data_IF_910786860209
#
_entry.id   IF_910786860209
#
_cell.length_a   1.000
_cell.length_b   1.000
_cell.length_c   1.000
_cell.angle_alpha   90.00
_cell.angle_beta   90.00
_cell.angle_gamma   90.00
#
_symmetry.space_group_name_H-M   'P 1'
#
loop_
_entity.id
_entity.type
_entity.pdbx_description
1 polymer ?
#
# COMPACT_ATOMS: atom_id res chain seq x y z
N UNK A 1 56.31 -34.18 3.06
CA UNK A 1 56.40 -33.72 2.02
C UNK A 1 54.26 -34.44 1.81
N UNK A 2 53.64 -33.11 2.35
CA UNK A 2 52.21 -33.32 2.09
C UNK A 2 51.79 -32.23 1.84
N UNK A 3 51.24 -31.76 0.72
CA UNK A 3 50.47 -30.76 0.58
C UNK A 3 48.89 -30.29 0.54
N UNK A 4 48.69 -28.96 1.19
CA UNK A 4 47.64 -28.66 1.17
C UNK A 4 47.06 -28.10 0.09
N UNK A 5 45.50 -28.76 -0.02
CA UNK A 5 44.78 -28.17 -0.82
C UNK A 5 43.46 -27.23 -0.11
N UNK A 6 43.72 -26.25 0.03
CA UNK A 6 42.32 -24.90 0.42
C UNK A 6 41.62 -24.65 -1.06
N UNK A 7 40.25 -25.44 -0.81
CA UNK A 7 39.33 -24.99 -2.00
C UNK A 7 39.15 -23.73 -1.32
N UNK A 8 39.00 -22.72 -2.01
CA UNK A 8 38.32 -21.26 -1.93
C UNK A 8 36.98 -21.59 -2.86
N UNK A 9 36.05 -21.12 -2.04
CA UNK A 9 34.84 -21.41 -2.29
C UNK A 9 34.44 -19.80 -2.40
N UNK A 10 33.99 -19.77 -3.90
CA UNK A 10 33.66 -18.59 -4.16
C UNK A 10 32.24 -18.08 -4.13
N UNK A 11 31.35 -17.21 -2.69
CA UNK A 11 30.35 -16.80 -3.14
C UNK A 11 29.93 -16.11 -4.13
N UNK A 12 29.41 -16.44 -5.70
CA UNK A 12 28.26 -15.64 -6.29
C UNK A 12 27.58 -15.39 -5.39
N UNK A 13 27.50 -13.74 -5.12
CA UNK A 13 25.71 -13.10 -4.72
C UNK A 13 25.53 -12.72 -6.12
N UNK A 14 24.59 -13.64 -6.15
CA UNK A 14 23.59 -13.69 -6.99
C UNK A 14 22.71 -12.42 -6.96
N UNK A 15 22.73 -10.96 -6.52
CA UNK A 15 21.74 -9.61 -6.75
C UNK A 15 20.39 -10.59 -7.61
N UNK A 16 19.40 -10.78 -7.55
CA UNK A 16 18.30 -10.80 -8.00
C UNK A 16 17.59 -9.03 -8.39
N UNK A 17 17.54 -9.13 -9.45
CA UNK A 17 16.62 -8.18 -10.29
C UNK A 17 15.16 -8.12 -9.84
N UNK A 18 14.48 -7.57 -8.87
CA UNK A 18 13.40 -7.81 -8.94
C UNK A 18 12.82 -6.61 -9.86
N UNK A 19 12.82 -7.04 -10.99
CA UNK A 19 11.88 -6.39 -12.15
C UNK A 19 9.91 -6.14 -11.51
N UNK A 20 9.74 -4.67 -11.69
CA UNK A 20 8.22 -4.25 -11.54
C UNK A 20 7.66 -4.74 -12.76
N UNK A 21 6.66 -5.86 -12.84
CA UNK A 21 5.59 -6.25 -13.60
C UNK A 21 4.29 -5.13 -14.03
N UNK A 22 5.08 -4.03 -15.14
CA UNK A 22 3.99 -3.06 -15.42
C UNK A 22 3.13 -3.52 -16.39
N UNK A 23 1.62 -3.50 -16.16
CA UNK A 23 1.23 -4.07 -17.49
C UNK A 23 -0.03 -2.23 -17.36
N UNK A 24 0.71 -1.67 -18.77
CA UNK A 24 0.44 -0.42 -19.23
C UNK A 24 -0.85 -0.75 -19.98
N UNK A 25 -2.00 -0.81 -19.68
CA UNK A 25 -3.60 -1.31 -20.15
C UNK A 25 -3.72 -0.34 -21.08
N UNK A 26 -3.54 0.87 -21.17
CA UNK A 26 -3.73 2.03 -21.96
C UNK A 26 -2.92 3.08 -21.87
N UNK A 27 -2.37 3.38 -22.95
CA UNK A 27 -1.65 4.93 -22.87
C UNK A 27 -2.60 5.76 -22.46
N UNK A 28 -2.14 6.66 -21.23
CA UNK A 28 -2.39 7.55 -20.34
C UNK A 28 -2.12 8.92 -21.44
N UNK A 29 -2.52 9.39 -22.02
CA UNK A 29 -2.49 10.41 -23.47
C UNK A 29 -2.51 11.68 -22.34
N UNK A 30 -2.52 11.97 -20.71
CA UNK A 30 -2.48 13.38 -20.04
C UNK A 30 -1.52 12.81 -18.89
N UNK A 31 -0.77 12.19 -19.37
CA UNK A 31 0.50 11.55 -18.00
C UNK A 31 1.78 13.02 -18.32
N UNK A 32 1.74 13.41 -17.37
CA UNK A 32 3.12 14.79 -17.11
C UNK A 32 4.28 14.50 -17.76
N UNK A 33 4.76 14.98 -19.02
CA UNK A 33 6.27 14.28 -19.59
C UNK A 33 7.09 14.96 -18.34
N UNK A 34 7.97 13.97 -17.76
CA UNK A 34 9.16 14.56 -16.80
C UNK A 34 10.31 13.66 -17.53
N UNK A 35 11.55 14.22 -17.58
CA UNK A 35 12.77 13.57 -17.38
C UNK A 35 13.37 14.22 -16.02
N UNK A 36 13.89 12.56 -15.80
CA UNK A 36 15.16 12.37 -14.58
C UNK A 36 16.36 12.39 -14.88
N UNK A 37 17.30 13.72 -15.03
CA UNK A 37 18.65 13.42 -15.16
C UNK A 37 19.63 12.62 -13.93
N UNK A 38 20.65 12.23 -14.47
CA UNK A 38 21.71 11.82 -13.38
C UNK A 38 22.08 12.47 -12.25
N UNK A 39 21.67 11.89 -11.10
CA UNK A 39 22.09 12.65 -10.03
C UNK A 39 23.91 12.57 -9.47
N UNK A 40 24.47 11.20 -10.38
CA UNK A 40 26.34 11.40 -10.57
C UNK A 40 26.10 9.91 -11.12
N UNK A 41 26.96 9.43 -11.67
CA UNK A 41 27.41 8.17 -11.96
C UNK A 41 27.83 7.38 -11.21
N UNK A 42 27.75 7.54 -9.75
CA UNK A 42 28.18 6.43 -9.05
C UNK A 42 26.80 5.48 -8.91
N UNK A 43 27.53 4.36 -8.34
CA UNK A 43 25.91 3.34 -7.86
C UNK A 43 24.98 3.96 -6.63
N UNK A 44 25.02 4.57 -5.87
CA UNK A 44 24.44 5.17 -4.90
C UNK A 44 23.54 6.85 -5.59
N UNK A 45 24.09 7.13 -6.50
CA UNK A 45 23.39 8.20 -7.46
C UNK A 45 22.53 7.54 -8.38
N UNK A 46 23.03 6.49 -9.05
CA UNK A 46 21.87 5.63 -10.21
C UNK A 46 21.03 5.42 -9.05
N UNK A 47 21.18 4.21 -7.91
CA UNK A 47 19.65 4.03 -7.29
C UNK A 47 19.01 5.29 -6.47
N UNK A 48 19.15 6.37 -5.97
CA UNK A 48 18.38 7.52 -5.99
C UNK A 48 17.83 8.01 -7.45
N UNK A 49 18.56 7.97 -8.41
CA UNK A 49 17.39 8.13 -9.98
C UNK A 49 16.79 6.90 -9.99
N UNK A 50 16.93 5.87 -10.08
CA UNK A 50 16.24 4.93 -10.66
C UNK A 50 14.74 4.86 -9.63
N UNK A 51 15.15 5.49 -8.47
CA UNK A 51 13.82 5.32 -7.14
C UNK A 51 13.19 6.21 -7.47
N UNK A 52 13.56 7.82 -8.03
CA UNK A 52 12.29 8.83 -8.31
C UNK A 52 12.08 8.27 -9.71
N UNK A 53 12.71 7.94 -10.71
CA UNK A 53 11.90 7.28 -11.82
C UNK A 53 10.87 6.57 -11.57
N UNK A 54 11.43 5.48 -10.83
CA UNK A 54 10.27 4.53 -10.59
C UNK A 54 8.97 4.75 -9.72
N UNK A 55 9.29 5.27 -9.09
CA UNK A 55 7.72 5.94 -7.86
C UNK A 55 7.14 7.39 -9.13
N UNK A 56 7.68 8.11 -9.46
CA UNK A 56 6.83 9.01 -10.66
C UNK A 56 6.04 8.22 -11.78
N UNK A 57 6.63 6.93 -12.25
CA UNK A 57 6.16 6.09 -13.07
C UNK A 57 5.32 5.10 -12.61
N UNK A 58 5.29 4.57 -11.36
CA UNK A 58 4.38 3.91 -10.53
C UNK A 58 2.80 4.96 -10.38
N UNK A 59 2.89 6.41 -10.01
CA UNK A 59 2.24 7.27 -9.81
C UNK A 59 0.95 6.67 -10.66
N UNK A 60 1.65 6.96 -12.16
CA UNK A 60 0.65 7.09 -12.97
C UNK A 60 0.40 8.33 -13.55
N UNK A 61 0.60 9.21 -13.02
CA UNK A 61 0.67 11.02 -13.76
C UNK A 61 1.66 11.07 -14.42
N UNK A 62 2.81 10.38 -14.48
CA UNK A 62 3.88 11.01 -15.23
C UNK A 62 4.37 9.76 -16.23
N UNK A 63 4.91 10.37 -17.34
CA UNK A 63 5.45 9.76 -18.59
C UNK A 63 7.21 10.28 -18.31
N UNK A 64 7.97 9.17 -18.22
CA UNK A 64 9.28 9.42 -17.99
C UNK A 64 9.71 9.79 -19.61
N UNK A 65 10.71 10.81 -19.73
CA UNK A 65 11.52 11.09 -21.08
C UNK A 65 12.89 11.00 -20.80
N UNK A 66 13.54 10.11 -21.52
CA UNK A 66 15.09 9.30 -21.38
C UNK A 66 15.87 10.48 -22.44
N UNK A 67 16.69 11.15 -22.02
CA UNK A 67 17.82 11.98 -23.14
C UNK A 67 18.95 11.21 -22.98
N UNK A 68 20.00 11.40 -24.25
CA UNK A 68 21.58 11.18 -24.20
C UNK A 68 21.93 10.92 -22.72
N UNK A 69 23.14 10.61 -22.47
CA UNK A 69 24.18 10.38 -21.67
C UNK A 69 25.11 11.54 -22.16
N UNK A 70 24.91 13.08 -21.41
CA UNK A 70 26.14 14.24 -21.35
C UNK A 70 27.11 14.06 -20.58
N UNK A 71 27.84 14.91 -20.62
CA UNK A 71 29.01 14.99 -19.42
C UNK A 71 28.49 15.07 -17.97
N UNK A 72 29.05 14.14 -17.16
CA UNK A 72 28.76 13.29 -15.87
C UNK A 72 27.54 12.48 -15.81
N UNK A 73 26.32 12.21 -17.17
CA UNK A 73 25.52 11.67 -17.40
C UNK A 73 24.24 12.58 -17.39
N UNK A 74 24.91 13.67 -17.76
CA UNK A 74 23.63 14.79 -18.00
C UNK A 74 23.19 15.29 -18.76
N UNK A 75 22.10 15.31 -19.15
CA UNK A 75 21.58 15.84 -20.96
C UNK A 75 20.85 17.43 -20.10
N UNK A 76 21.06 18.42 -21.34
CA UNK A 76 20.64 19.72 -20.69
C UNK A 76 19.37 19.92 -20.87
N UNK A 77 18.51 20.43 -20.23
CA UNK A 77 17.23 21.07 -20.04
C UNK A 77 16.59 21.48 -21.10
N UNK A 78 17.41 22.21 -22.56
CA UNK A 78 16.55 22.12 -23.96
C UNK A 78 16.75 21.15 -24.59
N UNK A 79 17.46 20.36 -24.21
CA UNK A 79 18.01 19.00 -25.54
C UNK A 79 16.66 18.17 -24.76
N UNK A 80 16.32 18.06 -23.11
CA UNK A 80 15.15 16.93 -22.76
C UNK A 80 13.70 17.46 -22.94
N UNK A 81 13.89 18.88 -23.45
CA UNK A 81 12.61 19.41 -23.98
C UNK A 81 12.03 19.55 -25.06
N UNK A 82 13.02 19.30 -25.91
CA UNK A 82 13.43 18.95 -27.62
C UNK A 82 12.21 17.43 -28.03
N UNK A 83 13.02 16.53 -26.63
CA UNK A 83 12.46 15.17 -26.41
C UNK A 83 11.07 14.77 -25.81
N UNK A 84 10.20 16.38 -25.81
CA UNK A 84 9.01 16.43 -25.08
C UNK A 84 8.85 16.11 -23.68
N UNK A 85 9.71 16.47 -23.01
CA UNK A 85 9.84 16.81 -21.26
C UNK A 85 9.09 18.10 -20.80
N UNK A 86 8.09 18.20 -20.22
CA UNK A 86 7.76 19.67 -19.62
C UNK A 86 8.79 19.95 -18.21
N UNK A 87 9.11 18.89 -17.60
CA UNK A 87 9.79 19.00 -16.20
C UNK A 87 10.90 18.50 -16.31
N UNK A 88 11.89 18.72 -15.49
CA UNK A 88 13.44 18.09 -15.70
C UNK A 88 13.66 17.72 -14.11
N UNK A 89 13.88 17.17 -13.20
CA UNK A 89 14.64 16.72 -12.48
C UNK A 89 16.07 16.56 -12.70
N UNK A 90 16.79 17.13 -11.73
CA UNK A 90 17.84 17.08 -12.11
C UNK A 90 19.15 17.38 -10.22
N UNK A 91 19.80 16.10 -10.25
CA UNK A 91 20.49 15.94 -8.75
C UNK A 91 22.15 15.78 -8.74
N UNK A 92 21.93 15.78 -7.54
CA UNK A 92 23.82 15.42 -7.45
C UNK A 92 24.51 14.64 -5.93
N UNK A 93 24.73 13.38 -6.07
CA UNK A 93 24.70 13.01 -4.77
C UNK A 93 26.74 13.16 -4.29
N UNK A 94 26.95 14.03 -3.46
CA UNK A 94 28.76 13.63 -3.11
C UNK A 94 29.04 12.85 -1.38
N UNK A 95 29.48 12.36 -1.07
CA UNK A 95 30.02 11.40 -0.30
C UNK A 95 31.23 12.98 0.92
N UNK A 96 30.47 13.11 1.67
CA UNK A 96 31.37 14.00 2.85
C UNK A 96 31.31 13.14 4.34
N UNK A 97 32.73 12.51 4.52
CA UNK A 97 32.77 11.79 5.48
C UNK A 97 32.35 10.68 5.31
N UNK A 98 31.65 10.45 6.30
CA UNK A 98 30.54 9.38 6.70
C UNK A 98 29.09 9.39 6.22
N UNK A 99 28.73 10.75 5.62
CA UNK A 99 27.33 11.35 5.25
C UNK A 99 27.48 11.49 4.01
N UNK A 100 26.10 11.42 3.52
CA UNK A 100 25.99 11.71 2.03
C UNK A 100 25.43 13.21 1.98
N UNK A 101 25.72 13.92 0.80
CA UNK A 101 25.03 15.36 0.65
C UNK A 101 24.40 15.16 -0.70
N UNK A 102 22.66 15.15 -0.61
CA UNK A 102 21.81 15.07 -1.94
C UNK A 102 21.29 16.56 -2.12
N UNK A 103 21.40 16.83 -3.36
CA UNK A 103 20.96 17.66 -3.75
C UNK A 103 19.86 17.97 -5.20
N UNK A 104 19.02 18.64 -5.25
CA UNK A 104 17.92 18.48 -6.46
C UNK A 104 17.22 19.50 -6.98
N UNK A 105 17.13 19.47 -8.32
CA UNK A 105 16.60 21.08 -8.78
C UNK A 105 15.47 20.16 -9.64
N UNK A 106 14.08 20.86 -9.24
CA UNK A 106 12.98 20.73 -10.40
C UNK A 106 12.89 21.91 -11.14
N UNK A 107 12.94 21.85 -12.31
CA UNK A 107 13.48 22.74 -13.50
C UNK A 107 11.48 22.68 -14.34
N UNK A 108 11.14 23.97 -14.65
CA UNK A 108 10.46 23.43 -15.79
C UNK A 108 11.00 23.46 -17.07
N UNK A 109 10.74 22.77 -17.69
CA UNK A 109 11.43 23.15 -18.97
C UNK A 109 10.82 23.75 -20.52
N UNK A 110 9.59 24.15 -19.95
CA UNK A 110 8.76 24.99 -21.14
C UNK A 110 9.05 26.17 -20.85
N UNK A 111 8.87 26.78 -19.60
CA UNK A 111 8.83 28.45 -19.48
C UNK A 111 10.34 28.59 -19.05
N UNK A 112 11.54 28.37 -20.25
CA UNK A 112 12.85 28.81 -20.16
C UNK A 112 13.86 28.32 -19.31
N UNK A 113 13.41 27.31 -18.71
CA UNK A 113 14.38 26.49 -17.62
C UNK A 113 13.76 27.06 -16.39
N UNK A 114 13.11 27.44 -16.01
CA UNK A 114 12.97 28.14 -14.73
C UNK A 114 13.11 27.34 -13.66
N UNK A 115 13.37 27.51 -12.01
CA UNK A 115 13.67 26.46 -11.61
C UNK A 115 11.68 26.47 -10.59
N UNK A 116 11.50 25.82 -10.02
CA UNK A 116 10.07 25.14 -9.73
C UNK A 116 10.67 24.99 -8.36
N UNK A 117 11.50 24.41 -7.84
CA UNK A 117 12.26 23.95 -6.40
C UNK A 117 13.58 23.39 -6.13
N UNK A 118 14.82 24.15 -5.57
CA UNK A 118 15.57 23.42 -5.15
C UNK A 118 15.95 22.95 -4.09
N UNK A 119 16.34 21.50 -3.58
CA UNK A 119 17.10 21.24 -2.01
C UNK A 119 17.83 20.91 -2.09
N UNK A 120 18.82 20.48 -0.42
CA UNK A 120 20.13 19.51 -0.20
C UNK A 120 19.60 18.82 1.26
N UNK A 121 19.71 17.97 1.28
CA UNK A 121 19.77 16.71 1.83
C UNK A 121 21.25 16.34 2.42
N UNK A 122 21.35 15.94 4.08
CA UNK A 122 22.22 15.73 4.61
C UNK A 122 22.09 14.33 5.15
N UNK A 123 22.18 13.45 4.94
CA UNK A 123 21.96 11.45 5.21
C UNK A 123 22.70 10.82 5.65
N UNK A 124 22.76 9.76 6.57
CA UNK A 124 23.12 8.85 6.72
C UNK A 124 22.96 7.63 5.03
N UNK A 125 23.48 6.79 4.59
CA UNK A 125 23.79 6.22 4.09
C UNK A 125 22.70 4.60 3.85
N UNK A 126 22.15 5.07 5.22
CA UNK A 126 20.66 3.88 5.70
C UNK A 126 19.49 4.95 5.18
N UNK A 127 20.00 6.26 5.04
CA UNK A 127 18.29 7.14 4.17
C UNK A 127 18.45 7.62 3.25
N UNK A 128 19.47 6.40 2.14
CA UNK A 128 19.52 7.39 0.83
C UNK A 128 18.20 6.89 0.22
N UNK A 129 17.31 5.64 0.41
CA UNK A 129 16.51 5.24 -0.60
C UNK A 129 15.15 6.01 0.32
N UNK A 130 15.30 6.12 1.44
CA UNK A 130 14.00 6.92 2.24
C UNK A 130 14.02 8.33 1.14
N UNK A 131 15.20 9.30 1.25
CA UNK A 131 14.79 10.55 0.78
C UNK A 131 14.41 10.48 -0.84
N UNK A 132 15.24 9.34 -1.85
CA UNK A 132 14.96 9.43 -3.17
C UNK A 132 13.28 9.41 -2.98
N UNK A 133 12.13 8.33 -2.32
CA UNK A 133 11.15 8.52 -2.24
C UNK A 133 10.52 9.85 -1.50
N UNK A 134 11.04 10.76 -0.72
CA UNK A 134 10.83 11.92 -0.27
C UNK A 134 11.01 12.74 -0.71
N UNK A 135 12.10 12.81 -1.93
CA UNK A 135 12.29 14.04 -3.29
C UNK A 135 11.26 13.26 -4.13
N UNK A 136 11.16 12.24 -4.57
CA UNK A 136 9.64 11.52 -5.66
C UNK A 136 7.96 12.56 -4.68
N UNK A 137 8.00 12.81 -3.62
CA UNK A 137 6.64 12.95 -3.12
C UNK A 137 6.84 14.58 -3.25
N UNK A 138 8.05 14.98 -3.05
CA UNK A 138 7.89 16.57 -3.55
C UNK A 138 7.86 17.12 -4.53
N UNK A 139 8.46 16.30 -5.70
CA UNK A 139 8.12 16.54 -6.97
C UNK A 139 7.04 16.21 -7.27
N UNK A 140 6.18 15.44 -6.88
CA UNK A 140 4.95 14.86 -7.45
C UNK A 140 3.52 16.40 -6.70
N UNK A 141 4.05 16.76 -5.38
CA UNK A 141 3.29 17.19 -5.14
C UNK A 141 3.54 18.72 -5.57
N UNK A 142 4.55 18.85 -5.92
CA UNK A 142 5.04 20.41 -6.84
C UNK A 142 4.33 20.30 -8.09
N UNK A 143 4.80 19.48 -8.51
CA UNK A 143 3.78 19.48 -10.21
C UNK A 143 2.27 19.31 -10.17
N UNK A 144 1.46 18.84 -8.94
CA UNK A 144 -0.17 17.78 -9.38
C UNK A 144 -0.91 18.74 -7.91
N UNK A 145 -0.03 19.22 -7.04
CA UNK A 145 -0.57 19.92 -6.12
C UNK A 145 -0.90 18.97 -4.97
N UNK A 146 -1.13 17.39 -4.85
CA UNK A 146 -1.20 16.69 -4.10
C UNK A 146 -0.40 16.00 -3.63
N UNK A 147 -0.42 15.18 -2.20
CA UNK A 147 0.74 14.80 -1.93
C UNK A 147 0.76 13.36 -1.94
N UNK A 148 2.32 13.18 -2.50
CA UNK A 148 2.46 11.80 -3.36
C UNK A 148 2.74 10.50 -1.84
N UNK A 149 2.38 9.23 -2.36
CA UNK A 149 2.53 7.98 -1.48
C UNK A 149 3.90 7.58 -1.39
N UNK A 150 5.12 8.11 -2.05
CA UNK A 150 6.36 7.15 -2.06
C UNK A 150 7.02 7.46 -1.01
N UNK A 151 7.02 8.10 0.36
CA UNK A 151 7.23 7.74 1.18
C UNK A 151 6.23 6.80 2.59
N UNK A 152 4.96 5.95 2.02
CA UNK A 152 4.58 5.16 2.20
C UNK A 152 4.91 3.67 2.44
N UNK A 153 3.80 3.10 3.55
CA UNK A 153 4.50 1.71 3.47
C UNK A 153 3.43 0.86 2.84
N UNK A 154 3.52 -0.67 3.04
CA UNK A 154 2.65 -1.33 3.17
C UNK A 154 2.57 -2.77 4.13
N UNK A 155 1.91 -3.35 4.47
CA UNK A 155 1.76 -4.37 5.13
C UNK A 155 0.84 -5.49 4.54
N UNK A 156 1.65 -6.59 4.35
CA UNK A 156 1.01 -7.72 4.29
C UNK A 156 0.87 -9.00 4.82
N UNK A 157 0.21 -9.81 4.62
CA UNK A 157 0.90 -11.67 5.21
C UNK A 157 1.62 -12.37 3.90
N UNK A 158 3.07 -13.03 4.23
CA UNK A 158 4.00 -13.82 3.58
C UNK A 158 3.13 -15.09 3.86
N UNK A 159 2.61 -15.97 3.08
CA UNK A 159 2.56 -17.70 3.25
C UNK A 159 4.12 -18.33 3.04
N UNK A 160 4.59 -18.99 3.34
CA UNK A 160 5.49 -20.08 2.76
C UNK A 160 5.37 -21.22 3.36
N UNK A 161 4.86 -21.89 2.59
CA UNK A 161 4.74 -23.69 2.35
C UNK A 161 5.54 -24.51 1.58
N UNK A 162 5.82 -25.14 2.80
CA UNK A 162 6.87 -26.55 2.37
C UNK A 162 6.31 -27.58 2.88
N UNK A 163 6.64 -28.92 2.37
CA UNK A 163 6.08 -30.15 2.83
C UNK A 163 6.03 -30.01 4.55
N UNK A 164 7.18 -29.94 5.21
CA UNK A 164 6.81 -30.77 6.27
C UNK A 164 6.01 -29.03 7.47
N UNK A 165 5.95 -27.59 7.10
CA UNK A 165 5.51 -26.97 7.87
C UNK A 165 5.12 -25.79 7.10
N UNK A 166 4.06 -24.70 7.51
CA UNK A 166 3.52 -23.33 6.81
C UNK A 166 4.33 -22.48 7.85
N UNK A 167 4.89 -21.22 7.43
CA UNK A 167 4.91 -20.09 8.22
C UNK A 167 4.21 -18.73 7.24
N UNK A 168 3.65 -18.17 8.69
CA UNK A 168 2.50 -17.05 8.00
C UNK A 168 3.52 -15.73 8.87
N UNK A 169 3.57 -14.68 8.12
CA UNK A 169 4.30 -13.50 8.44
C UNK A 169 3.80 -12.12 7.95
N UNK A 170 3.63 -11.70 9.16
CA UNK A 170 3.17 -10.19 9.22
C UNK A 170 4.72 -9.49 8.36
N UNK A 171 4.41 -9.13 7.39
CA UNK A 171 5.56 -7.95 6.49
C UNK A 171 5.33 -6.60 6.52
N UNK A 172 6.15 -5.71 6.39
CA UNK A 172 5.97 -4.25 6.05
C UNK A 172 7.31 -4.01 5.09
N UNK A 173 6.53 -3.28 4.19
CA UNK A 173 7.41 -2.48 3.03
C UNK A 173 7.24 -1.30 2.84
N UNK A 174 8.28 -1.13 1.62
CA UNK A 174 7.91 0.32 1.25
C UNK A 174 6.86 0.61 0.31
N UNK A 175 6.54 1.40 0.15
CA UNK A 175 5.00 1.58 -1.29
C UNK A 175 5.45 0.77 -2.32
N UNK A 176 6.43 0.68 -2.68
CA UNK A 176 6.75 -0.05 -4.10
C UNK A 176 7.02 -1.34 -3.78
N UNK A 177 7.23 -1.98 -2.37
CA UNK A 177 7.56 -3.49 -2.46
C UNK A 177 8.55 -4.08 -1.63
N UNK A 178 9.64 -2.73 -1.88
CA UNK A 178 11.08 -3.03 -1.21
C UNK A 178 11.08 -3.19 -0.02
N UNK A 179 12.50 -3.34 0.61
CA UNK A 179 13.11 -3.37 1.92
C UNK A 179 11.57 -4.41 2.81
N UNK A 180 11.31 -5.52 2.62
CA UNK A 180 10.30 -6.32 3.14
C UNK A 180 11.08 -6.67 4.33
N UNK A 181 10.29 -6.15 5.96
CA UNK A 181 10.65 -6.57 7.26
C UNK A 181 9.50 -7.27 7.96
N UNK A 182 10.07 -8.64 8.37
CA UNK A 182 8.63 -9.11 8.99
C UNK A 182 8.86 -8.90 10.77
N UNK A 183 7.45 -8.39 10.76
CA UNK A 183 7.17 -7.49 12.10
C UNK A 183 7.07 -9.08 13.08
N UNK A 184 6.35 -9.67 12.38
CA UNK A 184 6.03 -10.90 13.16
C UNK A 184 6.08 -12.33 12.28
N UNK A 185 6.67 -13.71 12.61
CA UNK A 185 6.07 -14.72 11.91
C UNK A 185 5.64 -15.74 12.88
N UNK A 186 4.60 -16.36 12.55
CA UNK A 186 3.88 -17.71 13.28
C UNK A 186 4.39 -18.86 12.30
N UNK A 187 3.52 -19.85 13.31
CA UNK A 187 3.06 -21.11 12.78
C UNK A 187 1.77 -21.31 12.53
N UNK A 188 0.77 -20.72 13.17
CA UNK A 188 -0.19 -20.79 13.15
C UNK A 188 -0.95 -19.49 11.84
N UNK A 189 -2.05 -19.51 11.32
CA UNK A 189 -2.23 -18.33 10.58
C UNK A 189 -2.58 -17.08 11.20
N UNK A 190 -1.87 -16.04 10.30
CA UNK A 190 -2.60 -14.33 11.05
C UNK A 190 -2.89 -14.02 9.65
N UNK A 191 -4.36 -13.02 10.02
CA UNK A 191 -4.83 -12.39 9.06
C UNK A 191 -5.05 -10.88 9.23
N UNK A 192 -6.07 -9.94 8.28
CA UNK A 192 -6.58 -9.03 8.66
C UNK A 192 -5.55 -7.90 8.90
N UNK A 193 -4.32 -7.75 8.56
CA UNK A 193 -3.61 -6.49 9.17
C UNK A 193 -4.29 -4.90 8.84
N UNK A 194 -4.43 -4.17 9.94
CA UNK A 194 -4.81 -2.82 9.72
C UNK A 194 -4.00 -1.87 10.15
N UNK A 195 -3.52 -0.88 9.74
CA UNK A 195 -2.48 0.21 10.43
C UNK A 195 -3.46 1.65 10.83
N UNK A 196 -3.05 1.40 12.35
CA UNK A 196 -3.25 2.80 12.77
C UNK A 196 -2.94 4.01 12.05
N UNK A 197 -3.86 5.47 12.51
CA UNK A 197 -3.95 6.50 11.21
C UNK A 197 -2.13 6.85 11.72
N UNK A 198 -1.80 6.83 12.61
CA UNK A 198 -0.45 7.30 13.31
C UNK A 198 0.83 6.77 12.81
N UNK A 199 0.25 5.42 11.91
CA UNK A 199 1.39 4.49 11.27
C UNK A 199 1.76 4.06 12.11
N UNK A 200 1.85 3.86 13.67
CA UNK A 200 2.93 3.16 14.87
C UNK A 200 2.77 1.86 14.64
N UNK A 201 1.32 1.36 14.62
CA UNK A 201 0.98 -0.04 15.08
C UNK A 201 0.35 -0.25 13.95
N UNK A 202 0.02 -1.54 13.88
CA UNK A 202 -0.45 -2.69 13.11
C UNK A 202 -1.48 -3.61 13.64
N UNK A 203 -3.30 -3.77 14.02
CA UNK A 203 -3.65 -4.67 14.53
C UNK A 203 -4.04 -5.78 13.44
N UNK A 204 -4.08 -7.10 14.03
CA UNK A 204 -4.46 -8.39 13.29
C UNK A 204 -5.12 -9.28 14.16
N UNK A 205 -5.91 -10.48 13.18
CA UNK A 205 -5.83 -11.39 14.06
C UNK A 205 -5.17 -12.60 13.96
N UNK A 206 -4.90 -13.41 14.79
CA UNK A 206 -4.01 -14.19 15.18
C UNK A 206 -4.65 -15.91 15.35
N UNK A 207 -4.27 -16.72 14.94
CA UNK A 207 -5.22 -18.13 15.32
C UNK A 207 -4.23 -19.07 16.23
N UNK A 208 -3.09 -18.51 16.80
CA UNK A 208 -2.09 -19.46 17.68
C UNK A 208 -2.72 -19.78 18.98
N UNK A 209 -2.38 -20.58 19.16
CA UNK A 209 -3.21 -21.59 19.86
C UNK A 209 -4.75 -22.32 20.30
N UNK A 210 -5.17 -22.36 18.48
CA UNK A 210 -6.14 -22.80 17.73
C UNK A 210 -7.23 -21.53 18.55
N UNK A 211 -7.00 -20.23 18.77
CA UNK A 211 -8.24 -19.51 18.82
C UNK A 211 -8.13 -18.77 18.36
N UNK A 212 -9.37 -17.94 17.61
CA UNK A 212 -9.07 -16.30 17.07
C UNK A 212 -9.16 -14.83 18.06
N UNK A 213 -7.91 -14.53 17.60
CA UNK A 213 -7.86 -13.43 19.02
C UNK A 213 -7.29 -12.10 18.26
N UNK A 214 -7.84 -11.20 18.62
CA UNK A 214 -7.06 -9.53 17.90
C UNK A 214 -5.77 -9.39 18.78
N UNK A 215 -5.13 -8.71 18.23
CA UNK A 215 -3.75 -8.07 18.94
C UNK A 215 -3.19 -7.07 17.78
N UNK A 216 -2.50 -5.57 18.41
CA UNK A 216 -2.02 -4.85 17.78
C UNK A 216 -0.24 -5.53 18.57
N UNK A 217 0.65 -5.05 17.06
CA UNK A 217 1.72 -4.84 17.40
C UNK A 217 2.16 -3.94 16.78
N UNK A 218 3.55 -3.10 17.62
CA UNK A 218 4.20 -2.00 17.27
C UNK A 218 5.32 -1.76 16.17
N UNK A 219 5.51 -1.18 15.22
CA UNK A 219 5.79 -1.27 13.93
C UNK A 219 7.37 -0.86 14.56
N UNK A 220 7.62 0.16 15.36
CA UNK A 220 9.08 0.01 15.80
C UNK A 220 9.76 -0.92 16.37
N UNK A 221 9.29 -1.76 17.31
CA UNK A 221 9.71 -1.95 18.56
C UNK A 221 9.02 -3.56 18.37
N UNK A 222 8.12 -4.00 17.59
CA UNK A 222 7.58 -5.62 17.76
C UNK A 222 6.75 -5.82 19.00
N UNK A 223 6.62 -4.99 19.79
CA UNK A 223 5.54 -5.70 20.97
C UNK A 223 3.84 -5.16 20.98
N UNK A 224 3.78 -6.88 21.00
CA UNK A 224 2.42 -7.15 20.74
C UNK A 224 1.68 -7.25 21.98
N UNK A 225 0.34 -6.31 21.76
CA UNK A 225 -0.48 -5.95 22.84
C UNK A 225 -1.77 -6.97 22.34
N UNK A 226 -2.83 -7.88 23.38
CA UNK A 226 -3.77 -8.62 22.89
C UNK A 226 -5.04 -7.19 23.03
N UNK A 227 -5.89 -7.68 22.22
CA UNK A 227 -7.21 -6.38 22.32
C UNK A 227 -8.39 -7.43 22.71
N UNK A 228 -8.70 -8.37 21.82
CA UNK A 228 -9.61 -9.43 22.30
C UNK A 228 -9.51 -10.62 22.11
N UNK A 229 -10.08 -11.96 22.85
CA UNK A 229 -10.23 -13.37 22.82
C UNK A 229 -11.22 -13.77 23.61
N UNK A 230 -12.89 -13.28 22.74
CA UNK A 230 -13.36 -13.98 23.55
C UNK A 230 -13.78 -15.64 22.79
N UNK A 231 -14.75 -16.42 22.94
CA UNK A 231 -15.48 -17.36 22.26
C UNK A 231 -15.72 -16.75 21.00
N UNK A 232 -15.24 -18.02 20.03
CA UNK A 232 -16.08 -17.74 18.69
C UNK A 232 -15.03 -16.39 18.01
N UNK A 233 -15.49 -16.48 16.92
CA UNK A 233 -14.87 -15.65 16.01
C UNK A 233 -14.23 -14.43 16.86
N UNK A 234 -13.13 -13.73 16.28
CA UNK A 234 -12.96 -12.82 17.31
C UNK A 234 -11.77 -12.01 15.45
N UNK A 235 -12.47 -10.77 15.08
CA UNK A 235 -11.76 -10.97 13.52
C UNK A 235 -12.27 -9.37 13.26
N UNK A 236 -11.23 -9.13 11.72
CA UNK A 236 -11.30 -7.96 11.30
C UNK A 236 -11.49 -6.27 12.12
N UNK A 237 -10.04 -6.41 12.67
CA UNK A 237 -10.33 -4.74 13.20
C UNK A 237 -10.02 -3.70 12.17
N UNK A 238 -10.24 -2.56 12.86
CA UNK A 238 -10.48 -1.50 11.87
C UNK A 238 -10.33 -0.33 13.00
N UNK A 239 -9.51 0.22 12.49
CA UNK A 239 -8.96 1.72 13.56
C UNK A 239 -10.27 2.63 12.88
N UNK A 240 -10.82 3.58 14.50
CA UNK A 240 -11.01 4.89 14.17
C UNK A 240 -10.20 5.84 13.19
N UNK A 241 -10.63 7.37 13.11
CA UNK A 241 -9.33 8.15 12.31
C UNK A 241 -8.44 8.67 13.28
N UNK A 242 -9.13 8.79 14.67
CA UNK A 242 -8.57 9.30 15.99
C UNK A 242 -7.78 8.28 16.55
N UNK A 243 -7.65 7.29 16.25
CA UNK A 243 -6.99 6.27 16.76
C UNK A 243 -7.20 5.82 18.37
N UNK A 244 -8.25 6.43 18.63
CA UNK A 244 -8.41 5.87 20.16
C UNK A 244 -9.48 4.39 19.89
N UNK A 245 -10.21 4.26 19.03
CA UNK A 245 -10.91 2.96 18.79
C UNK A 245 -10.66 1.98 17.87
N UNK A 246 -11.17 0.75 18.03
CA UNK A 246 -11.21 -0.69 16.96
C UNK A 246 -12.37 -1.00 16.96
N UNK A 247 -12.67 -0.87 15.80
CA UNK A 247 -14.12 -1.44 15.75
C UNK A 247 -13.63 -3.03 15.08
N UNK A 248 -14.00 -4.22 15.83
CA UNK A 248 -13.77 -5.50 15.68
C UNK A 248 -15.59 -6.25 15.60
N UNK A 249 -15.29 -7.69 14.92
CA UNK A 249 -16.10 -8.49 14.50
C UNK A 249 -15.96 -9.16 15.70
N UNK A 250 -17.39 -9.51 16.61
CA UNK A 250 -17.28 -11.03 17.81
C UNK A 250 -18.77 -11.43 17.63
N UNK A 251 -18.31 -13.36 17.84
CA UNK A 251 -19.47 -13.97 17.49
C UNK A 251 -19.78 -14.15 18.61
N UNK A 252 -19.33 -13.75 19.98
CA UNK A 252 -19.54 -13.86 21.53
C UNK A 252 -21.07 -13.90 21.69
N UNK A 253 -21.70 -13.00 21.08
CA UNK A 253 -23.36 -13.64 21.23
C UNK A 253 -24.17 -13.97 20.26
N UNK A 254 -23.86 -15.14 19.63
CA UNK A 254 -24.21 -15.97 18.55
C UNK A 254 -23.71 -15.20 17.12
N UNK A 255 -24.76 -14.65 16.26
CA UNK A 255 -23.53 -13.71 15.15
C UNK A 255 -23.31 -13.13 15.07
N UNK A 256 -21.97 -12.74 14.39
CA UNK A 256 -20.60 -11.91 14.17
C UNK A 256 -21.77 -10.81 13.97
N UNK A 257 -20.57 -9.99 15.25
CA UNK A 257 -21.39 -8.79 15.13
C UNK A 257 -20.24 -7.49 15.27
N UNK A 258 -20.43 -6.10 15.33
CA UNK A 258 -19.59 -5.43 14.95
C UNK A 258 -19.53 -4.95 16.56
N UNK A 259 -18.91 -4.77 17.48
CA UNK A 259 -17.79 -3.75 18.46
C UNK A 259 -16.87 -2.71 18.24
N UNK A 260 -17.49 -1.70 18.94
CA UNK A 260 -16.07 -0.80 19.14
C UNK A 260 -15.09 -1.22 20.64
N UNK A 261 -13.74 -1.11 20.43
CA UNK A 261 -13.22 -1.54 21.51
C UNK A 261 -11.90 -0.22 21.54
N UNK A 262 -12.54 0.75 23.35
CA UNK A 262 -11.45 1.41 23.32
C UNK A 262 -9.73 1.36 23.45
N UNK A 263 -9.10 1.59 23.03
CA UNK A 263 -7.85 1.14 22.95
C UNK A 263 -7.14 1.16 23.78
N UNK A 264 -7.43 2.09 25.10
CA UNK A 264 -6.87 2.69 26.33
C UNK A 264 -7.60 1.49 27.46
N UNK A 265 -9.13 1.62 27.45
CA UNK A 265 -9.61 1.31 28.48
C UNK A 265 -9.22 -0.14 28.25
N UNK A 266 -9.74 -0.92 26.84
CA UNK A 266 -10.77 -1.85 26.59
C UNK A 266 -12.18 -2.04 26.96
N UNK A 267 -12.78 -0.79 27.03
CA UNK A 267 -14.01 -0.54 27.00
C UNK A 267 -14.92 -1.28 25.68
N UNK A 268 -15.54 -1.56 25.40
CA UNK A 268 -16.24 -2.21 24.60
C UNK A 268 -18.26 -2.25 24.04
N UNK A 269 -18.24 -1.63 23.41
CA UNK A 269 -19.59 -1.25 22.99
C UNK A 269 -20.23 -1.77 22.04
N UNK A 270 -21.42 -2.51 21.83
CA UNK A 270 -21.92 -2.85 20.55
C UNK A 270 -22.07 -2.26 19.55
N UNK A 271 -22.20 -2.10 18.41
CA UNK A 271 -22.73 -1.37 17.31
C UNK A 271 -23.55 -1.54 16.48
N UNK A 272 -23.73 -2.87 16.13
CA UNK A 272 -24.30 -3.72 15.32
C UNK A 272 -25.43 -4.70 15.71
N UNK A 273 -26.48 -5.28 15.79
CA UNK A 273 -27.68 -5.63 16.14
C UNK A 273 -28.33 -6.71 15.18
N UNK A 274 -29.14 -7.60 15.41
CA UNK A 274 -30.00 -8.62 14.44
C UNK A 274 -29.58 -9.58 14.22
N UNK A 275 -30.34 -10.34 13.39
CA UNK A 275 -29.52 -12.02 13.17
C UNK A 275 -28.37 -12.12 11.65
N UNK A 276 -28.36 -11.23 11.73
CA UNK A 276 -27.28 -11.17 9.90
C UNK A 276 -26.19 -11.10 10.50
N UNK A 277 -25.02 -11.97 9.69
CA UNK A 277 -23.69 -11.74 9.96
C UNK A 277 -23.61 -10.14 9.44
N UNK A 278 -22.76 -9.57 10.47
CA UNK A 278 -22.06 -8.01 10.02
C UNK A 278 -20.85 -8.44 10.43
N UNK A 279 -19.59 -7.66 9.34
CA UNK A 279 -18.30 -7.88 9.51
C UNK A 279 -17.90 -7.16 8.32
N UNK A 280 -16.52 -7.08 8.36
CA UNK A 280 -15.14 -6.32 7.68
C UNK A 280 -15.82 -4.90 7.82
N UNK A 281 -15.91 -4.52 9.05
CA UNK A 281 -16.19 -2.92 9.04
C UNK A 281 -15.14 -1.86 8.94
N UNK A 282 -15.37 -0.85 8.21
CA UNK A 282 -14.11 0.04 7.87
C UNK A 282 -14.78 1.70 8.38
N UNK A 283 -14.41 2.23 8.97
CA UNK A 283 -14.92 3.92 9.56
C UNK A 283 -14.55 4.52 7.93
N UNK A 284 -15.41 5.53 8.13
CA UNK A 284 -15.52 6.98 7.36
C UNK A 284 -14.20 7.87 7.55
N UNK A 285 -13.64 8.67 6.68
CA UNK A 285 -12.40 9.10 6.97
C UNK A 285 -12.73 9.95 8.11
N UNK A 286 -14.05 10.78 7.84
CA UNK A 286 -14.49 11.45 9.16
C UNK A 286 -14.66 11.18 10.49
N UNK A 287 -15.18 10.06 10.62
CA UNK A 287 -15.19 9.19 11.78
C UNK A 287 -16.79 9.42 11.85
N UNK A 288 -17.49 9.93 11.38
CA UNK A 288 -19.25 9.81 11.42
C UNK A 288 -19.52 8.39 11.36
N UNK A 289 -19.17 7.36 10.39
CA UNK A 289 -19.88 5.94 10.21
C UNK A 289 -19.40 4.89 9.76
N UNK A 290 -19.47 3.94 9.89
CA UNK A 290 -18.91 2.77 9.32
C UNK A 290 -19.54 1.88 8.09
N UNK A 291 -18.47 1.66 7.15
CA UNK A 291 -19.13 0.69 5.91
C UNK A 291 -19.11 -0.38 6.62
N UNK A 292 -19.37 -1.06 6.30
CA UNK A 292 -19.84 -3.14 6.76
C UNK A 292 -20.40 -4.20 5.65
N UNK A 293 -20.02 -5.19 5.90
CA UNK A 293 -20.49 -6.16 5.03
C UNK A 293 -21.25 -6.56 5.96
N UNK A 294 -22.76 -7.21 5.41
CA UNK A 294 -23.60 -7.52 5.53
C UNK A 294 -24.50 -8.64 4.98
N UNK A 295 -24.61 -9.92 5.33
CA UNK A 295 -25.87 -10.79 4.87
C UNK A 295 -27.00 -10.24 4.70
N UNK A 296 -27.55 -9.52 5.17
CA UNK A 296 -29.11 -8.92 5.98
C UNK A 296 -29.98 -9.08 4.70
N UNK A 297 -29.49 -8.67 3.40
CA UNK A 297 -30.67 -8.81 2.10
C UNK A 297 -30.16 -10.02 0.88
N UNK A 298 -29.77 -11.21 1.69
CA UNK A 298 -29.26 -12.34 1.58
C UNK A 298 -27.89 -12.58 0.58
N UNK A 299 -27.45 -12.20 -0.39
CA UNK A 299 -26.13 -12.10 -0.59
C UNK A 299 -25.37 -10.66 0.38
N UNK A 300 -23.93 -11.28 0.33
CA UNK A 300 -23.26 -10.07 0.83
C UNK A 300 -22.75 -9.23 0.28
N UNK A 301 -23.33 -7.71 1.11
CA UNK A 301 -23.57 -6.49 0.30
C UNK A 301 -23.04 -5.52 1.45
N UNK A 302 -22.95 -4.07 1.06
CA UNK A 302 -22.31 -3.07 1.89
C UNK A 302 -23.00 -2.29 2.09
N UNK A 303 -23.20 -2.16 3.74
CA UNK A 303 -23.77 -1.12 4.57
C UNK A 303 -23.02 -0.24 5.03
N UNK A 304 -23.85 0.86 5.26
CA UNK A 304 -23.71 2.14 6.15
C UNK A 304 -23.65 2.05 7.34
N UNK A 305 -23.48 1.78 8.79
CA UNK A 305 -23.52 2.75 10.08
C UNK A 305 -23.60 3.67 10.32
N UNK A 306 -24.64 4.78 10.54
CA UNK A 306 -24.17 6.01 11.19
C UNK A 306 -23.90 6.13 13.06
N UNK A 307 -22.78 6.43 12.84
CA UNK A 307 -22.55 6.23 14.49
C UNK A 307 -23.07 7.24 15.71
N UNK A 308 -23.59 8.70 14.90
CA UNK A 308 -24.21 9.53 15.61
C UNK A 308 -25.80 8.51 16.21
N UNK A 309 -26.73 8.33 15.14
CA UNK A 309 -28.10 7.77 15.19
C UNK A 309 -28.04 6.18 15.53
N UNK A 310 -27.22 5.73 15.10
CA UNK A 310 -27.17 4.21 15.12
C UNK A 310 -28.29 3.46 13.65
N UNK A 311 -28.70 4.77 12.84
CA UNK A 311 -29.03 3.69 11.73
C UNK A 311 -28.33 3.03 10.54
N UNK A 312 -28.99 2.24 9.88
CA UNK A 312 -27.99 1.31 8.84
C UNK A 312 -28.63 1.54 7.70
N UNK A 313 -28.12 2.09 6.67
CA UNK A 313 -28.50 1.73 5.32
C UNK A 313 -27.67 0.95 4.57
N UNK A 314 -28.49 0.61 3.42
CA UNK A 314 -28.05 0.16 2.43
C UNK A 314 -27.36 0.94 1.27
N UNK A 315 -25.63 0.27 0.74
CA UNK A 315 -25.35 0.91 -0.17
C UNK A 315 -24.57 0.56 -1.36
N UNK A 316 -24.71 -1.02 -1.28
CA UNK A 316 -24.62 -1.15 -3.09
C UNK A 316 -26.01 -2.21 -3.34
N UNK A 317 -26.41 -1.86 -4.27
CA UNK A 317 -27.38 -2.96 -5.38
C UNK A 317 -27.47 -3.47 -6.62
N UNK A 318 -25.67 -3.16 -7.04
CA UNK A 318 -25.33 -3.93 -8.53
C UNK A 318 -24.71 -5.34 -7.89
N UNK A 319 -24.65 -6.50 -8.90
CA UNK A 319 -23.32 -7.40 -8.16
C UNK A 319 -24.07 -8.18 -7.37
N UNK A 320 -23.94 -9.86 -7.18
CA UNK A 320 -24.47 -10.56 -6.27
C UNK A 320 -23.67 -10.79 -5.14
N UNK A 321 -22.11 -10.10 -5.13
CA UNK A 321 -21.74 -9.99 -3.81
C UNK A 321 -20.76 -8.92 -3.86
N UNK A 322 -21.06 -7.94 -2.74
CA UNK A 322 -19.84 -6.86 -2.71
C UNK A 322 -19.64 -7.10 -1.37
N UNK A 323 -18.04 -6.50 -1.11
CA UNK A 323 -17.41 -6.64 0.36
C UNK A 323 -16.00 -6.28 0.96
N UNK A 324 -15.35 -5.89 2.44
CA UNK A 324 -14.21 -5.28 2.15
C UNK A 324 -14.12 -3.98 1.79
N UNK A 325 -15.74 -3.10 1.87
CA UNK A 325 -15.75 -1.56 1.19
C UNK A 325 -14.89 -0.72 2.33
N UNK A 326 -13.87 0.26 1.16
CA UNK A 326 -13.76 1.24 2.18
C UNK A 326 -13.99 2.52 1.27
N UNK A 327 -14.28 3.61 1.74
CA UNK A 327 -13.87 4.96 1.34
C UNK A 327 -12.58 5.39 0.76
N UNK A 328 -12.28 6.32 -0.40
CA UNK A 328 -11.48 7.15 -0.73
C UNK A 328 -11.47 8.52 0.45
N UNK A 329 -10.32 8.98 0.65
CA UNK A 329 -10.10 9.94 1.63
C UNK A 329 -10.56 10.68 1.59
N UNK A 330 -11.23 11.44 0.71
CA UNK A 330 -12.12 12.50 -0.02
C UNK A 330 -13.61 12.05 0.12
N UNK A 331 -13.89 10.69 0.26
CA UNK A 331 -15.17 10.12 0.71
C UNK A 331 -16.09 10.31 -0.40
N UNK A 332 -15.15 10.71 -1.75
CA UNK A 332 -16.35 10.60 -2.85
C UNK A 332 -16.41 9.35 -3.69
N UNK A 333 -15.86 8.43 -3.08
CA UNK A 333 -16.04 7.10 -3.50
C UNK A 333 -15.75 5.81 -2.81
N UNK A 334 -16.51 5.14 -3.15
CA UNK A 334 -15.98 3.59 -2.06
C UNK A 334 -15.54 2.71 -3.48
N UNK A 335 -14.66 2.18 -2.58
CA UNK A 335 -13.89 0.42 -3.27
C UNK A 335 -14.17 -0.51 -2.14
N UNK A 336 -14.35 -1.50 -3.24
CA UNK A 336 -14.59 -2.86 -2.59
C UNK A 336 -14.23 -3.79 -3.39
N UNK A 337 -14.27 -5.36 -3.01
CA UNK A 337 -14.31 -6.29 -3.34
C UNK A 337 -15.90 -6.70 -4.20
N UNK A 338 -16.17 -6.61 -5.29
CA UNK A 338 -17.07 -6.31 -5.94
C UNK A 338 -17.46 -8.25 -7.27
N UNK A 339 -18.15 -8.62 -6.86
CA UNK A 339 -18.37 -10.11 -8.08
C UNK A 339 -20.25 -9.53 -8.64
N UNK A 340 -19.89 -10.05 -9.89
CA UNK A 340 -21.35 -9.65 -10.48
C UNK A 340 -21.97 -10.99 -11.07
N UNK A 341 -21.15 -11.99 -11.48
CA UNK A 341 -21.01 -13.05 -12.03
C UNK A 341 -20.07 -14.36 -10.98
N UNK A 342 -19.50 -14.66 -11.72
CA UNK A 342 -18.58 -15.45 -10.80
C UNK A 342 -16.73 -15.03 -10.57
N UNK A 343 -15.99 -14.04 -11.02
CA UNK A 343 -15.36 -13.03 -10.75
C UNK A 343 -15.22 -12.27 -9.87
N UNK A 344 -14.06 -12.25 -8.97
CA UNK A 344 -14.18 -11.72 -7.80
C UNK A 344 -12.73 -10.21 -8.42
N UNK A 345 -13.06 -9.37 -8.47
CA UNK A 345 -12.68 -8.15 -9.22
C UNK A 345 -12.77 -6.89 -7.94
N UNK A 346 -11.74 -5.96 -7.96
CA UNK A 346 -11.81 -4.53 -6.86
C UNK A 346 -12.99 -3.51 -7.78
N UNK A 347 -13.57 -2.96 -7.46
CA UNK A 347 -15.01 -2.64 -7.38
C UNK A 347 -14.70 -1.08 -7.24
N UNK A 348 -15.66 -0.09 -7.70
CA UNK A 348 -15.65 1.49 -8.02
C UNK A 348 -16.73 1.98 -7.95
N UNK A 349 -17.39 2.44 -6.52
CA UNK A 349 -18.48 3.27 -6.50
C UNK A 349 -18.55 4.66 -6.32
N UNK A 350 -19.73 5.55 -7.04
CA UNK A 350 -19.48 6.64 -6.12
C UNK A 350 -20.20 6.74 -5.04
N UNK A 351 -20.13 7.35 -3.53
CA UNK A 351 -20.44 7.52 -2.47
C UNK A 351 -21.97 7.55 -2.66
N UNK A 352 -22.58 8.50 -3.31
CA UNK A 352 -23.86 8.94 -3.09
C UNK A 352 -24.32 8.23 -3.81
N UNK A 353 -23.96 6.93 -4.31
CA UNK A 353 -24.85 5.81 -5.28
C UNK A 353 -24.29 5.56 -6.78
N UNK A 354 -25.09 4.57 -7.21
CA UNK A 354 -25.08 4.34 -8.93
C UNK A 354 -24.21 3.44 -9.04
N UNK A 355 -23.87 2.90 -10.22
CA UNK A 355 -23.32 1.88 -10.92
C UNK A 355 -22.14 1.79 -10.20
N UNK A 356 -21.53 0.64 -10.50
CA UNK A 356 -20.54 -0.16 -9.35
C UNK A 356 -19.48 -0.13 -10.99
N UNK A 357 -18.44 0.60 -11.27
CA UNK A 357 -17.28 0.17 -12.04
C UNK A 357 -16.08 -1.19 -11.75
N UNK A 358 -16.01 -2.10 -12.82
CA UNK A 358 -14.87 -3.14 -12.23
C UNK A 358 -13.42 -2.25 -12.52
N UNK A 359 -12.38 -2.13 -11.76
CA UNK A 359 -11.37 -1.73 -11.69
C UNK A 359 -10.25 -2.59 -12.40
N UNK A 360 -10.67 -3.74 -12.21
CA UNK A 360 -9.97 -4.75 -12.68
C UNK A 360 -10.31 -6.36 -12.99
N UNK A 361 -9.78 -7.46 -13.59
CA UNK A 361 -10.53 -7.91 -14.41
C UNK A 361 -9.96 -9.16 -14.56
N UNK A 362 -8.97 -9.83 -13.17
CA UNK A 362 -8.05 -10.79 -13.03
C UNK A 362 -9.12 -12.32 -12.50
N UNK A 363 -10.66 -11.61 -11.86
CA UNK A 363 -11.53 -12.54 -11.55
C UNK A 363 -11.11 -13.40 -10.03
N UNK A 364 -9.43 -13.29 -9.99
CA UNK A 364 -9.72 -13.82 -8.12
C UNK A 364 -8.55 -13.02 -7.60
N UNK A 365 -9.60 -11.31 -7.43
CA UNK A 365 -8.85 -10.00 -6.63
C UNK A 365 -9.38 -10.76 -4.68
N UNK A 366 -8.64 -9.67 -3.93
CA UNK A 366 -8.82 -9.87 -2.72
C UNK A 366 -8.32 -8.33 -2.22
N UNK A 367 -8.84 -8.11 -0.86
CA UNK A 367 -8.31 -7.01 0.28
C UNK A 367 -8.20 -5.49 -0.21
N UNK A 368 -9.06 -5.08 -0.87
CA UNK A 368 -8.57 -3.48 -1.41
C UNK A 368 -8.28 -2.94 -0.25
N UNK A 369 -7.29 -1.86 -0.53
CA UNK A 369 -6.60 -0.90 0.68
C UNK A 369 -6.30 0.51 -0.43
N UNK A 370 -7.03 1.08 -0.18
CA UNK A 370 -6.80 2.78 -0.95
C UNK A 370 -5.62 3.08 -0.12
N UNK A 371 -4.63 3.96 -1.53
CA UNK A 371 -3.54 4.74 -0.98
C UNK A 371 -4.07 6.03 -0.19
N UNK A 372 -3.19 6.45 0.83
CA UNK A 372 -3.88 7.87 1.59
C UNK A 372 -4.29 9.00 0.88
N UNK A 373 -3.31 9.08 -0.41
CA UNK A 373 -4.09 10.10 -1.42
C UNK A 373 -5.21 9.93 -2.69
N UNK A 374 -5.87 9.00 -2.09
CA UNK A 374 -7.41 7.97 -3.14
C UNK A 374 -6.82 8.05 -4.10
N UNK A 375 -5.22 8.00 -4.37
CA UNK A 375 -5.33 7.74 -6.37
C UNK A 375 -5.07 6.33 -6.98
N UNK A 376 -4.55 4.99 -5.88
CA UNK A 376 -4.03 3.89 -5.77
C UNK A 376 -4.46 2.92 -5.06
N UNK A 377 -4.78 1.58 -5.26
CA UNK A 377 -5.45 0.88 -4.66
C UNK A 377 -4.47 -0.49 -4.85
N UNK A 378 -3.96 -0.79 -3.28
CA UNK A 378 -3.32 -2.17 -3.52
C UNK A 378 -4.34 -3.59 -3.24
N UNK A 379 -3.66 -4.35 -3.93
CA UNK A 379 -5.27 -5.23 -3.38
C UNK A 379 -3.98 -6.51 -3.66
N UNK A 380 -4.48 -7.73 -3.49
CA UNK A 380 -4.11 -9.33 -3.40
C UNK A 380 -4.44 -9.77 -4.61
N UNK A 381 -4.03 -10.63 -5.30
CA UNK A 381 -4.08 -11.39 -6.80
C UNK A 381 -3.61 -12.12 -7.00
N UNK A 382 -3.90 -12.40 -8.06
CA UNK A 382 -3.06 -14.54 -8.47
C UNK A 382 -1.84 -14.20 -9.84
N UNK A 383 -0.78 -14.38 -9.75
CA UNK A 383 -0.48 -14.68 -11.00
C UNK A 383 0.16 -16.07 -10.91
N UNK A 384 -0.44 -16.94 -12.41
CA UNK A 384 -0.74 -18.54 -12.17
C UNK A 384 -0.95 -19.07 -11.23
N UNK A 385 -0.03 -19.67 -10.04
CA UNK A 385 -1.15 -20.00 -8.75
C UNK A 385 -0.13 -19.53 -7.64
N UNK A 386 0.14 -18.63 -8.00
CA UNK A 386 0.97 -17.57 -6.85
C UNK A 386 0.26 -16.54 -6.54
N UNK A 387 -0.23 -16.27 -5.55
CA UNK A 387 -0.23 -15.01 -4.66
C UNK A 387 0.91 -13.96 -4.50
N UNK A 388 0.90 -12.76 -5.32
CA UNK A 388 0.76 -11.94 -5.38
C UNK A 388 0.27 -10.20 -5.10
N UNK A 389 0.66 -9.19 -5.31
CA UNK A 389 0.38 -8.21 -4.64
C UNK A 389 -0.01 -7.07 -5.92
N UNK A 390 -1.02 -6.40 -6.36
CA UNK A 390 -1.11 -5.81 -7.67
C UNK A 390 -1.57 -4.62 -6.78
N UNK A 391 -1.36 -3.60 -7.88
CA UNK A 391 -1.91 -2.09 -7.76
C UNK A 391 -2.70 -1.78 -8.89
N UNK A 392 -3.74 -1.11 -8.66
CA UNK A 392 -4.48 -0.38 -9.87
C UNK A 392 -4.69 1.24 -9.64
N UNK A 393 -4.69 2.01 -10.32
CA UNK A 393 -5.20 3.07 -10.28
C UNK A 393 -6.98 3.22 -10.08
N UNK A 394 -7.25 4.40 -9.70
CA UNK A 394 -8.82 4.83 -9.00
C UNK A 394 -9.54 4.91 -10.62
N UNK A 395 -8.98 5.50 -11.63
CA UNK A 395 -9.58 5.00 -13.05
C UNK A 395 -9.42 3.73 -13.74
N UNK A 396 -8.55 2.79 -13.18
CA UNK A 396 -8.51 1.37 -14.15
C UNK A 396 -7.71 1.78 -15.19
N UNK A 397 -6.89 2.41 -15.61
CA UNK A 397 -6.08 2.55 -16.42
C UNK A 397 -4.31 1.97 -16.20
N UNK A 398 -4.12 2.03 -14.98
CA UNK A 398 -2.68 1.66 -14.40
C UNK A 398 -2.78 0.40 -13.98
N UNK A 399 -2.09 -1.05 -13.97
CA UNK A 399 -2.38 -2.02 -13.38
C UNK A 399 -1.08 -1.95 -13.01
N UNK A 400 -0.18 -2.34 -11.91
CA UNK A 400 0.91 -3.34 -12.03
C UNK A 400 1.59 -4.29 -10.73
N UNK A 401 2.08 -5.50 -10.61
CA UNK A 401 2.07 -6.20 -10.02
C UNK A 401 3.54 -5.79 -8.70
N UNK A 402 3.61 -5.87 -7.72
CA UNK A 402 4.71 -5.83 -6.96
C UNK A 402 5.38 -6.64 -6.88
N UNK A 403 7.33 -6.47 -6.77
CA UNK A 403 7.69 -7.85 -6.68
C UNK A 403 7.50 -8.50 -5.28
N UNK A 404 7.54 -9.67 -5.13
CA UNK A 404 7.08 -10.58 -4.37
C UNK A 404 8.49 -11.87 -3.82
N UNK A 405 9.09 -11.51 -3.23
CA UNK A 405 9.33 -12.41 -2.40
C UNK A 405 9.08 -13.91 -2.55
N UNK A 406 9.72 -15.10 -2.32
CA UNK A 406 9.14 -16.21 -2.18
C UNK A 406 8.24 -16.39 -1.12
N UNK A 407 7.22 -17.40 -1.45
CA UNK A 407 6.01 -17.26 -0.89
C UNK A 407 4.92 -16.70 -1.67
N UNK A 408 3.46 -17.26 -1.03
CA UNK A 408 2.18 -16.50 -1.46
C UNK A 408 2.20 -15.10 -0.61
N UNK A 409 1.36 -14.16 -1.17
CA UNK A 409 1.51 -13.07 -0.45
C UNK A 409 -0.27 -12.82 -0.48
N UNK A 410 -0.85 -12.18 0.48
CA UNK A 410 -2.48 -11.67 1.05
C UNK A 410 -2.60 -11.28 1.84
N UNK A 411 -3.72 -10.83 1.97
CA UNK A 411 -4.51 -9.55 2.96
C UNK A 411 -3.69 -8.61 3.21
N UNK A 412 -3.27 -7.28 2.11
CA UNK A 412 -2.53 -6.19 2.14
C UNK A 412 -3.10 -5.25 2.61
N UNK A 413 -2.56 -4.17 3.06
CA UNK A 413 -3.20 -3.17 3.69
C UNK A 413 -1.95 -1.73 3.41
N UNK A 414 -2.69 -0.56 2.80
CA UNK A 414 -2.02 0.36 2.73
C UNK A 414 -1.38 1.42 4.02
N UNK A 415 -0.55 2.01 4.65
CA UNK A 415 0.02 2.58 5.75
C UNK A 415 -1.10 4.32 5.39
N UNK A 416 -1.25 4.95 6.66
CA UNK A 416 -1.57 6.47 6.43
C UNK A 416 0.03 7.15 5.92
N UNK A 417 -0.35 8.24 5.91
CA UNK A 417 0.91 8.82 6.04
C UNK A 417 2.14 8.75 7.05
N UNK A 418 2.92 8.62 6.62
CA UNK A 418 4.40 8.33 7.73
C UNK A 418 5.00 9.75 8.15
N UNK A 419 5.01 10.36 8.78
CA UNK A 419 5.67 11.58 9.83
C UNK A 419 7.03 11.43 9.81
#
# INVERSE_FOLDING_TARGET
MINRIIKLFLLLFMQQVFALDLELTQGVNSALPIAINSFGENSTAQEIGQVIENDLNLSGQFRIVSGPQGPNGQSSVSTLRQLGADSVVTGRVSQVGNRYEVSFTLTDAVAKGTTLLTKTYQISANQLRPLAHHISDEVYQKLTGERGIFSTRIAYISVQRTPRLTRYSLEVADADGYNPQSLLVSGDPIMSPAWSPDGKSISYVSFEKKKAQIFTVSVETGQRRLITSFPGINGAPAWSPDGNQLAVVLSKSGTPKIYSVDIHSGTMKQLTFGDAIDTEPRYSPDGKSILFTSGRGGSPQIYRLSLATGEVARVTFEGNYNARASYTPDMKNIVMLHRDDRQFNIGLQNAAGGSILSLTSSGRDESPSVAPNGRLILYATHNQDKGVLGIVSLDGRIRMRLPAREGDVQEPAWSPYLG
#
